data_IF_275261995771
#
_entry.id   IF_275261995771
#
_cell.length_a   1.000
_cell.length_b   1.000
_cell.length_c   1.000
_cell.angle_alpha   90.00
_cell.angle_beta   90.00
_cell.angle_gamma   90.00
#
_symmetry.space_group_name_H-M   'P 1'
#
loop_
_entity.id
_entity.type
_entity.pdbx_description
1 polymer ?
#
# COMPACT_ATOMS: atom_id res chain seq x y z
N UNK A 1 -0.67 24.05 -1.64
CA UNK A 1 -1.42 23.19 -2.11
C UNK A 1 -0.87 21.76 -2.75
N UNK A 2 -0.88 20.89 -2.27
CA UNK A 2 -0.51 19.51 -2.43
C UNK A 2 -0.59 18.75 -3.90
N UNK A 3 0.07 18.82 -4.59
CA UNK A 3 -0.34 18.26 -6.19
C UNK A 3 -0.18 17.19 -6.13
N UNK A 4 -1.60 16.49 -6.47
CA UNK A 4 -1.40 14.61 -6.97
C UNK A 4 -0.52 14.58 -7.74
N UNK A 5 0.27 13.78 -7.02
CA UNK A 5 2.17 13.13 -8.20
C UNK A 5 0.89 12.07 -8.75
N UNK A 6 0.16 12.31 -9.73
CA UNK A 6 0.22 11.73 -10.80
C UNK A 6 1.32 10.93 -11.24
N UNK A 7 1.23 9.90 -10.69
CA UNK A 7 2.12 8.31 -10.91
C UNK A 7 2.37 8.26 -12.23
N UNK A 8 3.10 8.51 -13.25
CA UNK A 8 3.69 8.62 -14.41
C UNK A 8 4.62 7.82 -13.89
N UNK A 9 4.96 6.40 -14.51
CA UNK A 9 6.22 5.85 -14.69
C UNK A 9 7.12 4.02 -13.36
N UNK A 10 5.89 3.91 -12.65
CA UNK A 10 5.69 2.17 -11.82
C UNK A 10 4.40 1.88 -12.22
N UNK A 11 3.69 1.78 -12.98
CA UNK A 11 2.41 1.23 -12.67
C UNK A 11 1.97 -0.51 -11.98
N UNK A 12 2.90 -1.17 -12.79
CA UNK A 12 3.41 -2.62 -11.74
C UNK A 12 2.97 -2.52 -9.96
N UNK A 13 3.25 -1.54 -9.39
CA UNK A 13 3.34 -1.34 -8.19
C UNK A 13 1.77 -1.34 -7.66
N UNK A 14 0.90 -0.47 -8.84
CA UNK A 14 -0.43 -0.60 -7.92
C UNK A 14 -1.47 -1.39 -8.87
N UNK A 15 -0.66 -2.05 -9.83
CA UNK A 15 -1.83 -3.06 -10.32
C UNK A 15 -1.32 -4.48 -10.03
N UNK A 16 0.02 -4.75 -9.17
CA UNK A 16 0.77 -6.24 -9.29
C UNK A 16 1.71 -6.88 -7.93
N UNK A 17 1.23 -6.02 -6.75
CA UNK A 17 2.10 -5.72 -5.56
C UNK A 17 1.28 -6.32 -4.35
N UNK A 18 1.87 -7.41 -4.03
CA UNK A 18 1.49 -8.14 -2.68
C UNK A 18 1.87 -7.32 -1.64
N UNK A 19 0.93 -7.32 -1.05
CA UNK A 19 1.11 -6.83 0.92
C UNK A 19 1.71 -7.41 1.89
N UNK A 20 2.85 -6.91 2.16
CA UNK A 20 3.80 -7.75 3.05
C UNK A 20 3.29 -7.29 4.29
N UNK A 21 3.11 -5.88 4.81
CA UNK A 21 3.44 -5.67 5.85
C UNK A 21 2.18 -4.42 5.89
N UNK A 22 1.51 -3.70 7.01
CA UNK A 22 0.68 -2.72 6.98
C UNK A 22 0.19 -2.80 8.47
N UNK A 23 1.25 -0.90 8.58
CA UNK A 23 1.57 -0.35 9.91
C UNK A 23 0.83 0.55 10.27
N UNK A 24 -0.12 1.05 11.36
CA UNK A 24 -0.89 2.01 11.17
C UNK A 24 -1.12 2.42 12.92
N UNK A 25 -1.09 4.07 12.58
CA UNK A 25 -0.91 4.98 13.72
C UNK A 25 -2.24 5.15 14.27
N UNK A 26 -2.66 5.10 14.67
CA UNK A 26 -3.64 5.90 15.08
C UNK A 26 -3.41 7.56 15.90
N UNK A 27 -3.73 8.43 15.73
CA UNK A 27 -3.25 9.45 16.27
C UNK A 27 -4.35 10.25 17.00
N UNK A 28 -5.32 10.35 16.34
CA UNK A 28 -7.07 11.14 16.77
C UNK A 28 -8.36 10.12 16.21
N UNK A 29 -9.33 10.18 16.78
CA UNK A 29 -10.52 9.41 16.32
C UNK A 29 -11.31 9.89 15.37
N UNK A 30 -11.52 9.15 14.49
CA UNK A 30 -11.98 9.69 13.00
C UNK A 30 -14.08 9.45 14.02
N UNK A 31 -15.18 10.03 13.28
CA UNK A 31 -16.10 10.12 13.98
C UNK A 31 -16.81 9.30 12.51
N UNK A 32 -18.09 9.02 13.17
CA UNK A 32 -18.70 8.17 12.07
C UNK A 32 -19.53 9.45 11.26
N UNK A 33 -19.00 9.12 9.57
CA UNK A 33 -20.12 10.20 8.69
C UNK A 33 -18.62 11.38 8.42
N UNK A 34 -17.76 11.36 8.99
CA UNK A 34 -16.45 12.39 8.61
C UNK A 34 -15.88 11.85 7.06
N UNK A 35 -15.90 12.96 6.48
CA UNK A 35 -15.35 12.39 5.06
C UNK A 35 -13.35 12.69 5.31
N UNK A 36 -13.18 11.46 5.78
CA UNK A 36 -11.55 11.19 4.97
C UNK A 36 -11.03 11.49 4.23
N UNK A 37 -9.53 12.36 4.06
CA UNK A 37 -9.01 12.21 2.76
C UNK A 37 -7.94 11.19 3.20
N UNK A 38 -7.40 9.67 2.23
CA UNK A 38 -6.31 9.14 2.76
C UNK A 38 -4.98 10.56 1.31
N UNK A 39 -4.37 9.87 1.59
CA UNK A 39 -3.02 10.71 0.68
C UNK A 39 -2.04 9.51 1.03
N UNK A 40 -1.33 8.54 -0.36
CA UNK A 40 -0.19 8.07 0.20
C UNK A 40 1.09 8.48 -1.03
N UNK A 41 1.82 8.26 -0.72
CA UNK A 41 3.46 8.96 -0.76
C UNK A 41 4.34 8.01 -0.77
N UNK A 42 4.79 7.68 -2.04
CA UNK A 42 5.73 6.27 -2.16
C UNK A 42 6.45 7.30 -1.58
N UNK A 43 7.38 6.60 -0.57
CA UNK A 43 8.64 7.07 0.74
C UNK A 43 10.04 6.52 -0.30
N UNK A 44 10.02 5.05 -0.82
CA UNK A 44 11.15 4.71 -1.49
C UNK A 44 10.85 2.96 -2.10
N UNK A 45 11.55 2.71 -3.09
CA UNK A 45 11.44 1.94 -4.03
C UNK A 45 12.33 0.81 -4.42
N UNK A 46 12.85 -0.37 -3.91
CA UNK A 46 14.12 -1.45 -4.63
C UNK A 46 13.16 -2.15 -5.88
N UNK A 47 14.08 -3.10 -6.52
CA UNK A 47 13.16 -3.51 -7.91
C UNK A 47 12.60 -4.79 -7.00
N UNK A 48 12.10 -5.22 -6.11
CA UNK A 48 10.80 -6.30 -5.44
C UNK A 48 10.05 -5.62 -4.33
N UNK A 49 10.57 -4.43 -3.98
CA UNK A 49 10.03 -4.07 -2.35
C UNK A 49 9.53 -2.29 -2.42
N UNK A 50 8.64 -2.15 -2.10
CA UNK A 50 8.15 -0.64 -2.36
C UNK A 50 7.76 -0.40 -0.71
N UNK A 51 8.21 0.76 -0.51
CA UNK A 51 7.42 1.01 0.76
C UNK A 51 6.50 2.70 0.59
N UNK A 52 5.74 2.58 0.96
CA UNK A 52 4.81 3.24 0.72
C UNK A 52 4.47 4.07 1.84
N UNK A 53 4.06 5.49 2.23
CA UNK A 53 3.44 6.41 3.53
C UNK A 53 2.65 6.47 3.28
N UNK A 54 1.63 6.48 4.09
CA UNK A 54 0.33 7.42 3.99
C UNK A 54 -0.32 8.10 5.28
N UNK A 55 -0.99 9.17 5.18
CA UNK A 55 -1.32 9.98 5.62
C UNK A 55 -3.03 9.88 5.76
N UNK A 56 -4.16 9.81 6.55
CA UNK A 56 -5.58 9.94 6.64
C UNK A 56 -5.67 11.74 7.42
N UNK A 57 -6.39 11.93 6.64
CA UNK A 57 -6.90 13.44 6.87
C UNK A 57 -8.27 13.24 7.57
N UNK A 58 -8.91 13.70 7.92
CA UNK A 58 -9.95 13.99 9.03
C UNK A 58 -10.25 15.99 8.43
N UNK A 59 -11.70 16.29 9.19
CA UNK A 59 -11.82 17.31 9.07
C UNK A 59 -11.56 17.72 9.80
N UNK A 60 -10.85 17.56 11.03
CA UNK A 60 -10.40 18.41 12.38
C UNK A 60 -8.49 17.87 12.55
N UNK A 61 -8.07 17.59 11.38
CA UNK A 61 -6.69 17.46 11.01
C UNK A 61 -6.31 15.63 10.63
N UNK A 62 -5.43 15.53 11.27
CA UNK A 62 -4.54 14.21 10.93
C UNK A 62 -5.28 12.94 11.92
N UNK A 63 -5.82 11.71 11.20
CA UNK A 63 -6.39 11.25 12.26
C UNK A 63 -5.38 10.06 12.63
N UNK A 64 -4.56 9.43 11.46
CA UNK A 64 -3.56 8.38 11.56
C UNK A 64 -2.68 8.18 10.57
N UNK A 65 -1.63 7.37 10.48
CA UNK A 65 -0.62 7.73 9.50
C UNK A 65 -0.34 6.42 9.58
N UNK A 66 0.18 6.11 8.00
CA UNK A 66 0.28 4.45 7.99
C UNK A 66 1.58 4.43 6.97
N UNK A 67 2.24 3.03 7.36
CA UNK A 67 3.13 2.36 6.46
C UNK A 67 3.45 0.99 5.70
N UNK A 68 2.97 0.71 4.64
CA UNK A 68 2.46 -0.50 3.60
C UNK A 68 4.12 -0.39 3.09
N UNK A 69 3.76 -1.96 3.69
CA UNK A 69 5.62 -2.63 2.75
C UNK A 69 4.77 -3.33 1.54
N UNK A 70 4.96 -2.94 0.13
CA UNK A 70 4.11 -4.23 -1.10
C UNK A 70 5.60 -4.60 -1.34
N UNK A 71 5.37 -6.16 -1.96
CA UNK A 71 6.38 -6.44 -3.21
C UNK A 71 5.48 -6.90 -4.44
N UNK A 72 6.40 -6.56 -5.57
CA UNK A 72 5.93 -7.37 -6.65
C UNK A 72 6.37 -8.53 -7.00
N UNK A 73 6.01 -9.72 -7.07
CA UNK A 73 6.42 -10.80 -7.49
C UNK A 73 6.95 -11.42 -8.51
N UNK A 74 8.01 -11.72 -8.60
CA UNK A 74 8.71 -12.47 -9.93
C UNK A 74 7.75 -12.95 -10.49
N UNK A 75 7.32 -12.84 -11.87
CA UNK A 75 6.83 -13.65 -12.76
C UNK A 75 7.65 -14.93 -12.84
N UNK A 76 6.63 -16.00 -12.20
CA UNK A 76 6.99 -17.43 -12.20
C UNK A 76 7.02 -17.81 -10.98
N UNK A 77 7.09 -17.05 -9.76
CA UNK A 77 7.23 -17.54 -8.34
C UNK A 77 6.16 -18.27 -7.91
N UNK A 78 4.53 -16.98 -8.36
CA UNK A 78 3.56 -17.03 -7.23
C UNK A 78 2.78 -18.65 -7.91
N UNK A 79 2.78 -18.81 -9.03
CA UNK A 79 2.53 -19.83 -9.87
C UNK A 79 2.75 -21.40 -9.91
N UNK A 80 4.02 -21.42 -9.74
CA UNK A 80 4.41 -22.68 -9.61
C UNK A 80 4.33 -23.39 -8.04
N UNK A 81 4.29 -22.70 -6.76
CA UNK A 81 4.14 -23.27 -5.37
C UNK A 81 2.58 -23.32 -5.26
N UNK A 82 1.83 -22.95 -5.82
CA UNK A 82 0.66 -23.68 -5.98
C UNK A 82 -0.20 -24.83 -6.22
N UNK A 83 0.47 -24.60 -7.77
CA UNK A 83 0.40 -25.89 -8.14
C UNK A 83 0.67 -27.20 -8.28
N UNK A 84 2.15 -27.14 -6.93
CA UNK A 84 2.90 -28.56 -6.15
C UNK A 84 2.35 -28.73 -5.54
N UNK A 85 1.11 -27.93 -4.96
CA UNK A 85 0.61 -28.45 -3.26
C UNK A 85 -0.90 -28.88 -3.64
N UNK A 86 -1.50 -28.84 -4.86
CA UNK A 86 -2.52 -29.23 -4.76
C UNK A 86 -3.03 -30.67 -6.02
N UNK A 87 -1.12 -30.45 -6.24
CA UNK A 87 -1.00 -32.07 -7.29
C UNK A 87 -0.63 -33.18 -6.18
N UNK A 88 -0.68 -33.36 -5.28
CA UNK A 88 -0.78 -34.00 -3.95
C UNK A 88 -1.79 -34.71 -2.97
N UNK A 89 -2.84 -33.94 -3.26
CA UNK A 89 -3.99 -34.10 -2.53
C UNK A 89 -5.00 -35.65 -4.02
#
# INVERSE_FOLDING_TARGET
MPIPLLLKDNDAWATSGLSLSLSVNLLSPAVKGDKIRCVVMSKSGGKRTATCYGEIWGPRGLVATATHIKMVPQHGAASKSVAHHIAKL
#
